data_IF_401067144521
#
_entry.id   IF_401067144521
#
_cell.length_a   1.000
_cell.length_b   1.000
_cell.length_c   1.000
_cell.angle_alpha   90.00
_cell.angle_beta   90.00
_cell.angle_gamma   90.00
#
_symmetry.space_group_name_H-M   'P 1'
#
loop_
_entity.id
_entity.type
_entity.pdbx_description
1 polymer ?
#
# COMPACT_ATOMS: atom_id res chain seq x y z
N UNK A 1 -4.29 -1.08 -20.42
CA UNK A 1 -4.81 0.27 -20.01
C UNK A 1 -4.27 0.37 -18.98
N UNK A 2 -4.14 1.48 -18.35
CA UNK A 2 -4.09 1.99 -17.13
C UNK A 2 -4.96 2.49 -16.37
N UNK A 3 -6.02 1.49 -15.39
CA UNK A 3 -7.08 1.53 -14.75
C UNK A 3 -6.46 2.71 -14.21
N UNK A 4 -7.76 4.05 -13.86
CA UNK A 4 -7.99 5.18 -13.22
C UNK A 4 -8.51 4.65 -12.04
N UNK A 5 -7.97 4.95 -10.92
CA UNK A 5 -9.26 5.18 -9.51
C UNK A 5 -9.99 6.74 -9.20
N UNK A 6 -10.48 6.86 -9.35
CA UNK A 6 -11.31 8.50 -8.54
C UNK A 6 -10.52 8.85 -7.84
N UNK A 7 -10.33 7.58 -6.21
CA UNK A 7 -10.33 8.27 -4.95
C UNK A 7 -8.93 8.70 -4.75
N UNK A 8 -7.78 7.95 -5.04
CA UNK A 8 -6.39 7.58 -5.30
C UNK A 8 -5.16 7.49 -6.88
N UNK A 9 -4.32 7.88 -6.70
CA UNK A 9 -3.52 8.04 -7.71
C UNK A 9 -1.51 7.38 -7.40
N UNK A 10 -1.31 6.66 -7.99
CA UNK A 10 -0.07 6.86 -8.02
C UNK A 10 0.69 7.63 -8.85
N UNK A 11 1.26 8.20 -7.86
CA UNK A 11 2.12 9.16 -8.39
C UNK A 11 3.70 9.09 -8.70
N UNK A 12 4.39 8.67 -8.00
CA UNK A 12 5.80 8.03 -8.17
C UNK A 12 5.58 6.40 -7.97
N UNK A 13 6.59 5.92 -8.81
CA UNK A 13 7.48 4.15 -8.14
C UNK A 13 5.96 3.54 -9.16
N UNK A 14 6.24 2.31 -8.48
CA UNK A 14 5.66 1.11 -9.50
C UNK A 14 4.63 0.17 -8.44
N UNK A 15 3.27 0.87 -8.42
CA UNK A 15 2.43 -0.05 -7.70
C UNK A 15 1.11 0.09 -8.44
N UNK A 16 0.94 -0.87 -9.19
CA UNK A 16 -0.14 -1.23 -10.34
C UNK A 16 -1.67 -0.96 -9.83
N UNK A 17 -2.89 -0.56 -10.20
CA UNK A 17 -4.07 -0.35 -9.68
C UNK A 17 -4.87 -1.95 -10.82
N UNK A 18 -5.03 -2.50 -10.30
CA UNK A 18 -5.75 -3.75 -10.42
C UNK A 18 -7.20 -3.42 -10.70
N UNK A 19 -7.95 -4.56 -11.42
CA UNK A 19 -9.23 -4.53 -12.45
C UNK A 19 -10.35 -4.01 -11.32
N UNK A 20 -10.02 -4.20 -9.92
CA UNK A 20 -10.97 -3.73 -8.67
C UNK A 20 -10.68 -2.34 -8.28
N UNK A 21 -9.56 -1.47 -8.89
CA UNK A 21 -9.87 -0.31 -8.20
C UNK A 21 -8.59 -0.65 -6.94
N UNK A 22 -7.46 -1.58 -6.75
CA UNK A 22 -6.83 -1.71 -5.23
C UNK A 22 -5.44 -1.17 -5.76
N UNK A 23 -4.56 -0.48 -5.38
CA UNK A 23 -3.42 0.02 -5.11
C UNK A 23 -2.62 -1.66 -4.39
N UNK A 24 -1.82 -1.86 -5.72
CA UNK A 24 -0.97 -3.31 -5.21
C UNK A 24 0.58 -2.92 -5.64
N UNK A 25 1.50 -3.88 -4.47
CA UNK A 25 2.45 -4.05 -4.93
C UNK A 25 2.68 -4.86 -6.42
N UNK A 26 3.86 -4.49 -7.08
CA UNK A 26 4.42 -5.22 -8.38
C UNK A 26 4.17 -6.38 -8.20
N UNK A 27 3.88 -7.28 -9.11
CA UNK A 27 3.35 -8.98 -9.33
C UNK A 27 2.46 -9.64 -8.37
N UNK A 28 2.06 -8.54 -7.81
CA UNK A 28 0.53 -8.77 -6.66
C UNK A 28 -0.38 -10.27 -7.20
N UNK A 29 -0.06 -11.04 -6.50
CA UNK A 29 -0.90 -12.43 -7.21
C UNK A 29 -0.30 -13.56 -8.37
N UNK A 30 1.03 -12.86 -7.83
CA UNK A 30 1.66 -14.02 -9.06
C UNK A 30 3.16 -14.32 -8.09
N UNK A 31 3.91 -13.44 -8.27
CA UNK A 31 5.51 -13.80 -7.93
C UNK A 31 5.38 -12.67 -6.28
N UNK A 32 6.47 -12.56 -5.73
CA UNK A 32 6.84 -11.71 -4.57
C UNK A 32 7.38 -10.19 -5.44
N UNK A 33 7.20 -9.39 -4.50
CA UNK A 33 7.11 -7.83 -5.00
C UNK A 33 8.76 -7.70 -5.26
N UNK A 34 9.14 -6.65 -6.11
CA UNK A 34 10.70 -6.43 -6.58
C UNK A 34 11.29 -5.72 -5.23
N UNK A 35 12.42 -6.39 -4.89
CA UNK A 35 13.19 -5.51 -3.77
C UNK A 35 14.11 -4.36 -4.30
N UNK A 36 14.39 -3.61 -3.66
CA UNK A 36 15.00 -1.82 -3.54
C UNK A 36 13.52 -0.93 -4.30
N UNK A 37 12.39 -1.15 -4.15
CA UNK A 37 11.11 -1.01 -5.25
C UNK A 37 10.88 0.47 -3.98
N UNK A 38 9.95 1.40 -4.52
CA UNK A 38 9.04 2.11 -3.89
C UNK A 38 7.85 2.57 -4.65
N UNK A 39 6.84 3.38 -4.20
CA UNK A 39 5.93 3.95 -5.07
C UNK A 39 4.92 5.18 -3.76
N UNK A 40 4.67 6.28 -4.14
CA UNK A 40 3.71 7.45 -3.69
C UNK A 40 2.39 7.43 -4.30
N UNK A 41 1.35 7.34 -3.07
CA UNK A 41 -0.01 6.91 -3.60
C UNK A 41 -0.66 8.59 -3.14
N UNK A 42 -1.01 8.71 -4.08
CA UNK A 42 -1.77 10.74 -3.65
C UNK A 42 -3.25 9.88 -3.43
N UNK A 43 -4.22 10.30 -2.43
CA UNK A 43 -5.24 10.40 -2.07
C UNK A 43 -5.95 11.40 -2.45
N UNK A 44 -6.94 11.55 -3.51
CA UNK A 44 -7.68 12.48 -4.43
C UNK A 44 -9.32 12.96 -3.61
N UNK A 45 -10.36 12.24 -4.52
CA UNK A 45 -11.43 12.77 -3.68
C UNK A 45 -12.09 11.76 -2.49
N UNK A 46 -11.20 10.90 -1.82
CA UNK A 46 -11.32 9.81 -0.96
C UNK A 46 -12.02 10.34 0.49
N UNK A 47 -12.95 9.88 1.15
CA UNK A 47 -13.96 10.45 2.44
C UNK A 47 -13.89 9.32 3.22
N UNK A 48 -13.42 7.89 2.74
CA UNK A 48 -13.59 6.99 3.30
C UNK A 48 -12.16 6.09 4.53
N UNK A 49 -12.25 4.52 4.58
CA UNK A 49 -11.07 4.53 5.31
C UNK A 49 -10.45 3.32 4.13
N UNK A 50 -9.07 2.94 4.70
CA UNK A 50 -8.88 1.75 4.02
C UNK A 50 -9.22 0.68 4.10
N UNK A 51 -9.75 -0.22 2.89
CA UNK A 51 -9.78 -1.26 3.04
C UNK A 51 -9.21 -2.45 3.04
N UNK A 52 -8.24 -2.79 3.57
CA UNK A 52 -6.74 -3.39 3.43
C UNK A 52 -7.71 -5.00 3.15
N UNK A 53 -7.34 -5.49 1.43
CA UNK A 53 -7.50 -6.97 1.59
C UNK A 53 -6.51 -7.64 1.95
N UNK A 54 -5.27 -7.72 1.80
CA UNK A 54 -3.83 -8.07 2.26
C UNK A 54 -3.12 -7.34 2.61
N UNK A 55 -2.39 -8.14 3.16
CA UNK A 55 -1.10 -7.12 3.70
C UNK A 55 -0.20 -8.40 4.20
N UNK A 56 1.17 -8.43 3.86
CA UNK A 56 2.19 -9.26 4.12
C UNK A 56 3.29 -8.54 3.05
N UNK A 57 4.34 -8.26 4.16
CA UNK A 57 5.59 -7.83 3.52
C UNK A 57 6.40 -8.45 4.84
N UNK A 58 7.72 -8.16 3.85
CA UNK A 58 9.03 -8.62 4.87
C UNK A 58 8.87 -7.48 6.64
N UNK A 59 9.12 -8.01 7.49
CA UNK A 59 9.00 -7.73 9.01
C UNK A 59 9.92 -6.47 9.61
N UNK A 60 9.30 -5.76 9.85
CA UNK A 60 10.27 -4.47 10.11
C UNK A 60 11.59 -4.21 9.03
N UNK A 61 11.20 -4.45 7.55
CA UNK A 61 12.31 -3.88 7.17
C UNK A 61 11.07 -3.48 5.46
N UNK A 62 10.73 -3.94 4.71
CA UNK A 62 9.71 -3.32 3.97
C UNK A 62 8.79 -2.69 4.59
N UNK A 63 7.92 -1.35 4.74
CA UNK A 63 7.34 -0.58 5.02
C UNK A 63 6.15 -0.24 3.97
N UNK A 64 5.11 -0.03 4.58
CA UNK A 64 3.87 1.03 4.01
C UNK A 64 3.53 1.72 5.42
N UNK A 65 4.02 3.18 4.89
CA UNK A 65 3.67 4.34 5.84
C UNK A 65 2.26 4.90 5.49
N UNK A 66 1.27 5.40 6.46
CA UNK A 66 -0.22 5.47 6.22
C UNK A 66 -0.16 6.67 7.80
N UNK A 67 0.01 7.86 7.33
CA UNK A 67 -0.19 8.87 8.09
C UNK A 67 0.66 9.05 9.79
N UNK A 68 1.80 9.07 8.97
CA UNK A 68 2.80 9.03 9.77
C UNK A 68 3.22 7.78 10.54
N UNK A 69 2.33 6.92 10.36
CA UNK A 69 2.27 5.30 11.08
C UNK A 69 2.73 4.32 9.92
N UNK A 70 4.16 3.69 10.31
CA UNK A 70 4.53 2.65 9.74
C UNK A 70 3.74 1.32 9.93
N UNK A 71 3.95 0.59 9.01
CA UNK A 71 3.08 -0.62 8.75
C UNK A 71 4.12 -1.78 8.22
N UNK A 72 4.81 -3.04 8.25
CA UNK A 72 5.78 -3.67 8.37
C UNK A 72 5.03 -5.33 8.31
N UNK A 73 5.25 -6.22 7.68
CA UNK A 73 4.73 -7.94 8.45
C UNK A 73 3.30 -8.00 7.68
N UNK A 74 2.75 -8.91 8.75
CA UNK A 74 1.45 -8.98 8.18
C UNK A 74 0.31 -8.82 8.68
N UNK A 75 -0.79 -8.46 8.24
CA UNK A 75 -2.50 -7.65 8.64
C UNK A 75 -3.10 -7.91 10.19
N UNK A 76 -2.09 -9.56 10.67
CA UNK A 76 -3.17 -10.13 11.17
C UNK A 76 -1.91 -10.10 13.01
N UNK A 77 -1.10 -9.94 12.42
CA UNK A 77 0.68 -9.68 13.26
C UNK A 77 0.57 -8.44 14.59
N UNK A 78 0.42 -8.18 15.63
CA UNK A 78 0.33 -7.21 16.36
C UNK A 78 1.60 -6.42 16.51
N UNK A 79 0.95 -5.26 16.24
CA UNK A 79 2.22 -4.36 15.97
C UNK A 79 2.76 -4.11 14.57
N UNK A 80 2.93 -5.13 13.81
CA UNK A 80 3.41 -4.86 12.79
C UNK A 80 2.46 -4.68 11.30
N UNK A 81 1.08 -5.30 11.35
CA UNK A 81 0.11 -4.63 10.55
C UNK A 81 -0.67 -4.45 11.03
N UNK A 82 -1.33 -4.88 12.25
CA UNK A 82 -2.40 -4.75 12.84
C UNK A 82 -3.15 -3.20 13.09
N UNK A 83 -4.00 -3.01 12.38
CA UNK A 83 -4.82 -1.32 12.92
C UNK A 83 -4.21 -0.77 11.34
N UNK A 84 -3.78 -1.45 10.28
CA UNK A 84 -3.73 -0.58 8.90
C UNK A 84 -5.30 -0.87 8.59
N UNK A 85 -6.27 -1.74 8.87
CA UNK A 85 -7.58 -1.41 8.00
C UNK A 85 -8.04 -0.54 8.88
N UNK A 86 -9.23 0.35 8.29
CA UNK A 86 -9.42 1.14 9.33
C UNK A 86 -9.06 2.58 9.23
N UNK A 87 -7.83 2.68 8.49
CA UNK A 87 -7.53 4.02 8.89
C UNK A 87 -8.06 4.72 7.71
N UNK A 88 -8.51 6.51 8.16
CA UNK A 88 -8.60 7.42 7.21
C UNK A 88 -7.40 7.89 6.83
N UNK A 89 -7.09 7.70 5.79
CA UNK A 89 -5.99 8.19 4.65
C UNK A 89 -6.20 10.10 4.83
N UNK A 90 -5.10 11.22 5.72
CA UNK A 90 -5.06 12.33 5.39
C UNK A 90 -4.04 12.73 4.42
N UNK A 91 -2.99 12.29 4.04
CA UNK A 91 -1.93 12.51 3.26
C UNK A 91 -1.39 11.43 2.47
N UNK A 92 -0.41 11.62 1.80
CA UNK A 92 0.20 10.88 1.00
C UNK A 92 0.13 9.27 1.75
N UNK A 93 0.18 8.27 0.69
CA UNK A 93 0.75 6.75 1.27
C UNK A 93 1.95 6.24 0.66
N UNK A 94 3.09 5.87 1.44
CA UNK A 94 4.05 5.44 0.63
C UNK A 94 4.29 4.43 0.79
N UNK A 95 4.90 3.24 0.13
CA UNK A 95 5.57 2.02 0.13
C UNK A 95 6.82 1.99 -0.49
N UNK A 96 7.51 1.35 0.72
CA UNK A 96 8.92 0.65 0.13
C UNK A 96 9.38 -0.58 0.62
N UNK A 97 10.61 -1.04 -0.72
CA UNK A 97 10.66 -2.58 -0.07
C UNK A 97 12.49 -2.45 -0.17
N UNK A 98 13.23 -3.39 1.22
CA UNK A 98 14.43 -3.04 1.10
C UNK A 98 15.04 -4.57 0.02
N UNK A 99 16.39 -5.07 0.66
CA UNK A 99 17.34 -5.55 -0.54
C UNK A 99 17.54 -7.32 0.24
#
# INVERSE_FOLDING_TARGET
AHITSPYWSVVDGDCPLDEDGCVTTPDYGGSDYPLDSACIIQILNFTGYLDVITFSTESGYDTLTVNNNVFSGKKDVQGEGEGLHGIVPTGVIEWTSDY
#
